data_IF_822109090978
#
_entry.id   IF_822109090978
#
_cell.length_a   1.000
_cell.length_b   1.000
_cell.length_c   1.000
_cell.angle_alpha   90.00
_cell.angle_beta   90.00
_cell.angle_gamma   90.00
#
_symmetry.space_group_name_H-M   'P 1'
#
loop_
_entity.id
_entity.type
_entity.pdbx_description
1 polymer ?
#
# COMPACT_ATOMS: atom_id res chain seq x y z
N UNK A 1 -2.97 0.92 -24.25
CA UNK A 1 -1.16 0.30 -23.52
C UNK A 1 -1.27 -0.95 -24.39
N UNK A 2 0.14 -0.55 -25.53
CA UNK A 2 0.42 -2.09 -26.28
C UNK A 2 1.38 -3.32 -25.54
N UNK A 3 0.80 -3.88 -25.45
CA UNK A 3 0.86 -5.21 -24.80
C UNK A 3 2.16 -6.23 -25.94
N UNK A 4 2.04 -5.48 -27.24
CA UNK A 4 3.08 -6.14 -28.15
C UNK A 4 4.73 -5.41 -27.84
N UNK A 5 4.46 -4.30 -26.97
CA UNK A 5 5.97 -4.28 -26.49
C UNK A 5 6.68 -4.55 -25.26
N UNK A 6 6.02 -5.61 -25.09
CA UNK A 6 6.70 -6.13 -23.56
C UNK A 6 8.05 -7.16 -23.85
N UNK A 7 8.88 -6.58 -22.31
CA UNK A 7 10.22 -7.51 -22.92
C UNK A 7 9.77 -9.24 -23.11
N UNK A 8 9.88 -9.69 -24.13
CA UNK A 8 10.37 -10.81 -24.10
C UNK A 8 10.99 -11.83 -23.14
N UNK A 9 10.27 -12.94 -22.00
CA UNK A 9 10.96 -13.75 -21.49
C UNK A 9 11.73 -14.20 -22.03
N UNK A 10 13.36 -14.49 -21.82
CA UNK A 10 14.17 -15.61 -22.57
C UNK A 10 14.98 -16.45 -22.12
N UNK A 11 14.61 -17.88 -22.05
CA UNK A 11 14.97 -19.18 -21.62
C UNK A 11 16.24 -18.98 -20.88
N UNK A 12 16.19 -19.20 -19.69
CA UNK A 12 17.52 -18.81 -18.70
C UNK A 12 17.56 -17.55 -17.78
N UNK A 13 16.86 -17.14 -18.42
CA UNK A 13 17.13 -15.93 -16.91
C UNK A 13 16.02 -16.11 -16.15
N UNK A 14 16.37 -15.04 -14.91
CA UNK A 14 16.20 -15.63 -13.37
C UNK A 14 15.08 -14.81 -13.22
N UNK A 15 13.75 -15.40 -12.32
CA UNK A 15 12.75 -14.48 -11.96
C UNK A 15 13.08 -12.93 -11.61
N UNK A 16 14.57 -12.62 -11.22
CA UNK A 16 14.70 -10.99 -10.26
C UNK A 16 15.11 -10.59 -11.72
N UNK A 17 15.68 -11.15 -12.75
CA UNK A 17 15.75 -10.17 -14.16
C UNK A 17 14.98 -9.97 -14.88
N UNK A 18 14.22 -11.40 -15.34
CA UNK A 18 12.66 -10.70 -15.90
C UNK A 18 11.68 -9.77 -14.70
N UNK A 19 11.75 -9.91 -13.62
CA UNK A 19 11.30 -8.65 -12.89
C UNK A 19 11.26 -7.27 -13.00
N UNK A 20 12.70 -7.12 -12.89
CA UNK A 20 13.09 -5.45 -13.27
C UNK A 20 13.20 -5.52 -14.53
N UNK A 21 13.54 -6.05 -15.37
CA UNK A 21 13.18 -6.08 -16.89
C UNK A 21 11.59 -5.29 -17.15
N UNK A 22 10.56 -5.67 -17.01
CA UNK A 22 9.45 -5.94 -16.87
C UNK A 22 8.75 -4.49 -16.01
N UNK A 23 9.45 -4.26 -14.86
CA UNK A 23 9.35 -3.25 -14.20
C UNK A 23 10.06 -1.95 -15.05
N UNK A 24 11.26 -1.95 -15.43
CA UNK A 24 11.95 -1.07 -15.51
C UNK A 24 11.21 -0.72 -17.45
N UNK A 25 10.53 -1.54 -17.96
CA UNK A 25 9.59 -1.28 -19.20
C UNK A 25 8.15 -0.72 -18.70
N UNK A 26 7.77 -1.07 -17.96
CA UNK A 26 6.51 -0.64 -17.58
C UNK A 26 6.42 1.30 -16.72
N UNK A 27 7.67 1.13 -16.16
CA UNK A 27 8.12 2.61 -15.75
C UNK A 27 8.54 3.34 -17.08
N UNK A 28 9.29 2.90 -18.45
CA UNK A 28 9.86 3.78 -19.64
C UNK A 28 8.64 3.76 -20.34
N UNK A 29 7.51 2.94 -20.22
CA UNK A 29 6.47 3.08 -21.20
C UNK A 29 5.20 3.77 -20.70
N UNK A 30 5.26 4.27 -19.40
CA UNK A 30 4.13 5.37 -19.01
C UNK A 30 3.89 5.85 -20.03
N UNK A 31 2.55 6.38 -20.63
CA UNK A 31 2.67 7.66 -21.60
C UNK A 31 2.98 8.40 -21.31
N UNK A 32 3.01 9.67 -21.67
CA UNK A 32 3.38 11.14 -21.28
C UNK A 32 1.48 11.28 -20.65
N UNK A 33 1.46 10.87 -19.22
CA UNK A 33 0.53 11.00 -18.73
C UNK A 33 0.35 12.43 -18.55
N UNK A 34 -0.45 13.37 -19.57
CA UNK A 34 -0.32 14.51 -19.01
C UNK A 34 -1.10 14.51 -17.38
N UNK A 35 -0.02 15.40 -16.91
CA UNK A 35 -0.13 15.36 -15.09
C UNK A 35 -1.54 15.64 -14.78
N UNK A 36 -1.65 15.25 -14.43
CA UNK A 36 -3.36 15.16 -13.58
C UNK A 36 -3.31 16.92 -13.40
N UNK A 37 -4.41 17.47 -14.56
CA UNK A 37 -4.64 18.31 -14.76
C UNK A 37 -5.64 19.21 -13.25
N UNK A 38 -4.51 20.24 -12.40
CA UNK A 38 -5.06 20.17 -10.38
C UNK A 38 -6.55 20.50 -11.33
N UNK A 39 -7.22 19.36 -10.11
CA UNK A 39 -8.55 19.88 -9.77
C UNK A 39 -8.66 21.01 -9.50
N UNK A 40 -9.66 21.82 -9.61
CA UNK A 40 -9.95 23.20 -9.03
C UNK A 40 -9.44 22.78 -7.61
N UNK A 41 -8.73 23.97 -6.89
CA UNK A 41 -7.59 24.39 -6.21
C UNK A 41 -8.65 24.21 -4.46
N UNK A 42 -9.91 24.66 -4.64
CA UNK A 42 -11.28 24.17 -3.48
C UNK A 42 -11.36 22.37 -3.76
N UNK A 43 -10.82 21.69 -4.39
CA UNK A 43 -11.45 20.33 -3.88
C UNK A 43 -10.41 18.96 -3.78
N UNK A 44 -10.61 18.12 -3.06
CA UNK A 44 -9.68 17.13 -2.75
C UNK A 44 -9.04 17.01 -4.12
N UNK A 45 -7.39 16.86 -4.08
CA UNK A 45 -6.96 16.45 -5.13
C UNK A 45 -6.66 15.39 -5.67
N UNK A 46 -7.10 14.39 -4.67
CA UNK A 46 -7.45 12.52 -5.03
C UNK A 46 -9.02 11.83 -5.22
N UNK A 47 -9.81 12.44 -4.95
CA UNK A 47 -11.20 11.84 -5.02
C UNK A 47 -11.98 13.66 -5.61
N UNK A 48 -11.74 14.54 -5.85
CA UNK A 48 -12.02 15.63 -6.13
C UNK A 48 -13.62 16.54 -5.60
N UNK A 49 -13.81 15.70 -4.40
CA UNK A 49 -14.64 16.05 -3.35
C UNK A 49 -14.03 17.42 -2.89
N UNK A 50 -15.10 18.25 -2.15
CA UNK A 50 -15.00 18.90 -1.40
C UNK A 50 -14.47 18.44 0.01
N UNK A 51 -13.39 19.41 0.44
CA UNK A 51 -12.26 19.30 1.48
C UNK A 51 -12.86 19.02 2.68
N UNK A 52 -13.30 18.11 4.01
CA UNK A 52 -13.93 18.24 5.26
C UNK A 52 -13.41 18.88 6.23
N UNK A 53 -12.29 19.46 6.05
CA UNK A 53 -11.10 20.28 7.16
C UNK A 53 -10.47 21.53 6.34
N UNK A 54 -11.01 22.55 7.04
CA UNK A 54 -10.24 23.55 6.36
C UNK A 54 -8.46 24.16 6.71
N UNK A 55 -7.39 23.06 7.45
CA UNK A 55 -6.09 22.37 7.37
C UNK A 55 -5.96 21.24 6.76
N UNK A 56 -6.09 20.68 5.75
CA UNK A 56 -6.06 20.03 4.90
C UNK A 56 -6.85 19.97 3.22
N UNK A 57 -5.88 19.98 2.24
CA UNK A 57 -6.23 19.76 1.01
C UNK A 57 -7.34 18.56 0.95
N UNK A 58 -6.98 17.49 1.75
CA UNK A 58 -7.55 16.15 1.27
C UNK A 58 -9.01 16.07 2.32
N UNK A 59 -9.84 15.18 1.66
CA UNK A 59 -11.47 14.96 2.07
C UNK A 59 -11.54 14.86 3.61
N UNK A 60 -10.18 13.90 3.66
CA UNK A 60 -10.02 13.02 4.47
C UNK A 60 -8.89 12.28 5.05
N UNK A 61 -7.88 11.21 5.97
CA UNK A 61 -7.12 10.47 5.89
C UNK A 61 -6.94 10.00 5.16
N UNK A 62 -8.10 8.85 4.28
CA UNK A 62 -7.67 8.15 3.33
C UNK A 62 -7.37 8.52 2.29
N UNK A 63 -7.85 9.66 1.54
CA UNK A 63 -7.12 10.19 0.55
C UNK A 63 -6.15 10.99 0.92
N UNK A 64 -5.36 11.59 1.52
CA UNK A 64 -4.24 11.72 2.05
C UNK A 64 -3.16 10.98 2.08
N UNK A 65 -3.59 9.96 2.41
CA UNK A 65 -3.09 8.44 2.49
C UNK A 65 -2.35 8.06 1.02
N UNK A 66 -3.78 7.29 0.60
CA UNK A 66 -3.42 7.29 -1.32
C UNK A 66 -2.40 8.04 -1.85
N UNK A 67 -3.08 9.33 -1.85
CA UNK A 67 -1.99 10.56 -2.77
C UNK A 67 -0.69 10.67 -2.25
N UNK A 68 -0.68 10.33 -1.15
CA UNK A 68 0.90 10.08 -0.66
C UNK A 68 1.76 8.93 -1.10
N UNK A 69 1.33 8.27 -1.34
CA UNK A 69 1.70 6.22 -1.71
C UNK A 69 1.76 6.87 -3.06
N UNK A 70 0.76 7.33 -3.62
CA UNK A 70 1.17 7.20 -5.27
C UNK A 70 2.18 8.86 -5.48
N UNK A 71 1.91 9.37 -4.87
CA UNK A 71 3.67 10.54 -4.82
C UNK A 71 4.86 9.67 -4.65
N UNK A 72 4.86 8.56 -3.39
CA UNK A 72 5.98 7.96 -3.21
C UNK A 72 6.28 6.93 -4.30
N UNK A 73 5.61 6.28 -4.27
CA UNK A 73 5.56 5.35 -5.64
C UNK A 73 6.31 5.72 -7.27
N UNK A 74 5.12 6.96 -7.49
CA UNK A 74 6.01 7.77 -9.07
C UNK A 74 7.45 8.02 -8.47
N UNK A 75 7.76 8.99 -7.31
CA UNK A 75 9.25 9.46 -7.27
C UNK A 75 9.94 8.13 -7.04
N UNK A 76 9.73 6.99 -6.57
CA UNK A 76 10.79 5.97 -6.57
C UNK A 76 10.69 5.63 -7.68
N UNK A 77 10.15 4.85 -9.10
CA UNK A 77 9.52 4.93 -10.18
C UNK A 77 10.69 5.86 -11.23
N UNK A 78 10.46 7.39 -10.77
CA UNK A 78 11.39 8.04 -11.19
C UNK A 78 12.94 8.18 -11.02
N UNK A 79 13.50 7.91 -9.60
CA UNK A 79 14.64 7.89 -9.54
C UNK A 79 15.27 6.74 -9.54
N UNK A 80 14.61 5.65 -9.90
CA UNK A 80 14.75 3.87 -10.31
C UNK A 80 14.89 3.05 -9.26
N UNK A 81 14.39 3.81 -8.19
CA UNK A 81 14.12 3.13 -6.50
C UNK A 81 13.68 1.99 -6.37
N UNK A 82 12.27 1.53 -6.73
CA UNK A 82 11.45 0.75 -7.25
C UNK A 82 12.68 -0.89 -7.75
N UNK A 83 13.52 -0.38 -8.04
CA UNK A 83 14.57 -1.67 -7.74
C UNK A 83 15.70 -2.09 -6.60
N UNK A 84 15.35 -1.05 -5.74
CA UNK A 84 16.00 -1.30 -4.29
C UNK A 84 14.57 -2.53 -3.11
N UNK A 85 15.34 -3.45 -2.72
CA UNK A 85 14.59 -4.30 -2.21
C UNK A 85 13.67 -4.19 -0.72
N UNK A 86 14.43 -3.04 -0.31
CA UNK A 86 14.19 -2.17 0.86
C UNK A 86 12.66 -1.28 0.92
N UNK A 87 13.31 -0.57 -0.26
CA UNK A 87 12.11 0.43 -0.99
C UNK A 87 10.75 -0.25 -1.60
N UNK A 88 11.24 -1.47 -2.13
CA UNK A 88 10.19 -2.71 -2.27
C UNK A 88 9.03 -3.53 -1.52
N UNK A 89 10.04 -3.56 -0.01
CA UNK A 89 9.10 -4.01 0.73
C UNK A 89 8.18 -2.64 1.32
N UNK A 90 9.29 -1.78 1.73
CA UNK A 90 8.24 -0.46 2.02
C UNK A 90 6.34 -0.03 1.27
N UNK A 91 7.16 0.43 0.53
CA UNK A 91 6.20 0.20 -0.78
C UNK A 91 4.79 -0.62 -0.97
N UNK A 92 4.93 -2.28 -1.10
CA UNK A 92 4.08 -3.40 -0.77
C UNK A 92 3.90 -3.15 0.62
N UNK A 93 4.03 -2.88 1.66
CA UNK A 93 3.92 -2.46 2.97
C UNK A 93 2.74 -1.63 3.00
N UNK A 94 2.89 -0.41 2.13
CA UNK A 94 2.25 0.65 2.51
C UNK A 94 0.51 0.31 1.48
N UNK A 95 1.03 -0.31 0.14
CA UNK A 95 0.35 -0.46 -0.44
C UNK A 95 -1.07 -1.90 0.27
N UNK A 96 -0.19 -2.69 0.60
CA UNK A 96 -1.21 -3.71 1.12
C UNK A 96 -2.21 -3.16 2.44
N UNK A 97 -1.44 -2.00 3.25
CA UNK A 97 -2.42 -1.29 4.49
C UNK A 97 -3.20 -0.37 3.74
N UNK A 98 -3.01 0.40 2.78
CA UNK A 98 -4.04 0.97 1.53
C UNK A 98 -5.17 0.06 1.09
N UNK A 99 -4.74 -1.22 0.32
CA UNK A 99 -5.86 -1.90 -0.47
C UNK A 99 -6.96 -2.80 0.65
N UNK A 100 -6.03 -3.56 1.74
CA UNK A 100 -6.42 -4.30 2.86
C UNK A 100 -6.95 -3.18 4.17
N UNK A 101 -7.26 -1.94 4.15
CA UNK A 101 -8.00 -1.19 4.85
C UNK A 101 -7.15 -1.26 6.16
N UNK A 102 -5.32 -1.62 6.05
CA UNK A 102 -5.02 -1.54 7.19
C UNK A 102 -4.71 -2.61 8.38
N UNK A 103 -4.28 -2.18 9.55
CA UNK A 103 -4.45 -2.64 10.60
C UNK A 103 -5.80 -3.25 11.11
N UNK A 104 -6.94 -1.70 10.99
CA UNK A 104 -8.08 -1.44 11.59
C UNK A 104 -8.45 -2.32 10.74
N UNK A 105 -8.78 -2.07 9.32
CA UNK A 105 -10.01 -3.10 8.52
C UNK A 105 -9.86 -4.42 9.29
N UNK A 106 -8.43 -4.99 9.18
CA UNK A 106 -8.24 -6.60 9.29
C UNK A 106 -8.89 -6.69 11.01
N UNK A 107 -8.74 -5.85 11.59
CA UNK A 107 -9.12 -6.17 13.42
C UNK A 107 -10.77 -6.16 13.39
N UNK A 108 -11.47 -4.83 12.42
CA UNK A 108 -12.98 -5.09 12.03
C UNK A 108 -13.15 -6.33 11.49
N UNK A 109 -12.58 -7.23 10.60
CA UNK A 109 -13.09 -7.75 10.69
C UNK A 109 -12.93 -9.48 11.33
N UNK A 110 -12.12 -9.22 12.16
CA UNK A 110 -12.40 -10.37 13.46
C UNK A 110 -13.96 -10.00 14.06
N UNK A 111 -14.50 -11.03 13.97
CA UNK A 111 -16.00 -11.16 14.61
C UNK A 111 -15.66 -11.12 16.23
N UNK A 112 -16.62 -10.69 17.14
CA UNK A 112 -16.30 -10.17 18.43
C UNK A 112 -16.21 -11.86 19.10
N UNK A 113 -17.13 -13.11 18.77
CA UNK A 113 -17.27 -14.14 18.98
C UNK A 113 -15.45 -15.09 18.58
N UNK A 114 -15.11 -14.66 17.48
CA UNK A 114 -13.59 -15.26 17.17
C UNK A 114 -12.90 -14.73 18.28
N UNK A 115 -12.84 -13.14 18.44
CA UNK A 115 -11.78 -12.74 19.10
C UNK A 115 -12.11 -13.09 20.65
N UNK A 116 -13.52 -13.58 21.18
CA UNK A 116 -13.77 -14.22 22.73
C UNK A 116 -13.15 -15.10 23.12
N UNK A 117 -13.18 -16.35 21.72
CA UNK A 117 -12.66 -17.46 21.91
C UNK A 117 -11.30 -17.60 21.75
N UNK A 118 -10.74 -16.45 21.13
CA UNK A 118 -9.24 -16.64 21.09
C UNK A 118 -8.51 -15.99 22.24
N UNK A 119 -8.86 -15.11 23.27
CA UNK A 119 -8.78 -15.02 24.48
C UNK A 119 -9.33 -15.66 25.62
N UNK A 120 -10.45 -16.98 25.52
CA UNK A 120 -10.37 -17.89 26.13
C UNK A 120 -9.67 -19.03 26.04
N UNK A 121 -9.28 -19.15 24.53
CA UNK A 121 -7.71 -20.02 24.59
C UNK A 121 -6.49 -19.52 25.10
N UNK A 122 -5.81 -18.38 25.66
CA UNK A 122 -4.54 -17.92 25.85
C UNK A 122 -4.86 -17.35 27.09
N UNK A 123 -6.11 -17.82 28.38
CA UNK A 123 -6.64 -17.63 29.31
C UNK A 123 -6.79 -16.30 29.71
N UNK A 124 -6.98 -15.27 28.49
CA UNK A 124 -6.64 -13.70 28.26
C UNK A 124 -5.82 -13.17 28.65
N UNK A 125 -4.25 -14.25 28.65
CA UNK A 125 -3.23 -13.31 28.64
C UNK A 125 -2.24 -13.06 27.65
N UNK A 126 -1.28 -11.60 27.55
CA UNK A 126 -1.13 -11.82 26.17
C UNK A 126 0.50 -12.68 25.70
N UNK A 127 0.53 -13.06 24.87
CA UNK A 127 1.54 -14.14 24.61
C UNK A 127 2.83 -14.16 24.80
N UNK A 128 3.72 -12.45 24.81
CA UNK A 128 5.06 -11.95 25.00
C UNK A 128 5.59 -11.57 26.54
N UNK A 129 4.51 -11.22 26.70
CA UNK A 129 4.82 -10.41 28.14
C UNK A 129 3.76 -11.18 29.28
N UNK A 130 2.79 -12.00 29.20
CA UNK A 130 2.09 -12.67 29.91
C UNK A 130 0.72 -11.66 31.05
N UNK A 131 0.65 -10.16 30.33
CA UNK A 131 -0.11 -9.43 31.23
C UNK A 131 -1.53 -9.59 30.05
N UNK A 132 -2.46 -9.42 30.90
CA UNK A 132 -3.75 -9.16 30.53
C UNK A 132 -4.11 -8.83 29.42
N UNK A 133 -4.52 -9.42 27.95
CA UNK A 133 -4.72 -9.42 26.64
C UNK A 133 -5.82 -8.33 26.07
N UNK A 134 -5.55 -6.93 25.87
CA UNK A 134 -6.55 -5.70 25.51
C UNK A 134 -6.87 -6.30 24.05
N UNK A 135 -5.94 -6.83 23.28
CA UNK A 135 -5.73 -7.36 21.62
C UNK A 135 -5.71 -8.06 21.51
N UNK A 136 -5.83 -8.59 19.95
CA UNK A 136 -5.30 -9.69 19.10
C UNK A 136 -4.02 -8.83 18.03
N UNK A 137 -3.12 -9.82 17.68
CA UNK A 137 -2.28 -9.38 16.53
C UNK A 137 -1.54 -10.69 16.14
N UNK A 138 -1.16 -11.03 14.58
CA UNK A 138 -0.34 -11.83 14.49
C UNK A 138 1.28 -11.76 14.58
N UNK A 139 1.29 -12.71 15.66
CA UNK A 139 2.94 -12.98 15.70
C UNK A 139 3.27 -13.40 14.44
N UNK A 140 4.48 -13.07 13.71
CA UNK A 140 5.54 -13.55 13.21
C UNK A 140 5.16 -13.80 11.85
N UNK A 141 3.96 -12.84 11.26
CA UNK A 141 3.79 -12.54 9.72
C UNK A 141 4.05 -11.22 8.94
N UNK A 142 5.23 -10.58 9.72
CA UNK A 142 5.98 -9.70 9.32
C UNK A 142 7.33 -9.66 8.23
#
# INVERSE_FOLDING_TARGET
>A
MDLTSLPEWTAGQSQEEAARATVGWFLKVQPEMEGPKSGPPELCPNCVESPGQPRSPYCGTWCKEESAFVRQFRAAGKSGGLAEPDRQIALGQKLWHLIGGGYPLRVSLVSRSDMERFLAKSGGLCACCGNPAATFDHLGSG
#
